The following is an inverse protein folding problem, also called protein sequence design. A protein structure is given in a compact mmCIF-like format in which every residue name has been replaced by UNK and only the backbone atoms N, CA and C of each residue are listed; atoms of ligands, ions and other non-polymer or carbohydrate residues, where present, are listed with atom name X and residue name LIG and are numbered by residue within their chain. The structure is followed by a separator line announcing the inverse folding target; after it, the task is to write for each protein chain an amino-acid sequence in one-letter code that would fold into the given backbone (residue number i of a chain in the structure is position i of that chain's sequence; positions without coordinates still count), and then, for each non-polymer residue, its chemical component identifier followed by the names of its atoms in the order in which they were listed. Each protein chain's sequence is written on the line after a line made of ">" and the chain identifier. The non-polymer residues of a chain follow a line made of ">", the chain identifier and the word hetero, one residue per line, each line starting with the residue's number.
data_IF_112256648548
#
_entry.id   IF_112256648548
#
_cell.length_a   1.000
_cell.length_b   1.000
_cell.length_c   1.000
_cell.angle_alpha   90.00
_cell.angle_beta   90.00
_cell.angle_gamma   90.00
#
_symmetry.space_group_name_H-M   'P 1'
#
loop_
_entity.id
_entity.type
_entity.pdbx_description
1 polymer ?
#
# COMPACT_ATOMS: atom_id res chain seq x y z
N UNK A 1 -16.44 -18.02 35.37
CA UNK A 1 -17.70 -16.63 35.41
C UNK A 1 -16.52 -15.77 34.77
N UNK A 2 -17.07 -15.08 33.42
CA UNK A 2 -17.41 -14.05 32.94
C UNK A 2 -17.62 -12.89 33.82
N UNK A 3 -16.21 -11.78 33.85
CA UNK A 3 -16.37 -10.63 34.80
C UNK A 3 -16.97 -9.74 34.03
N UNK A 4 -17.41 -9.06 33.73
CA UNK A 4 -18.22 -7.77 33.27
C UNK A 4 -17.66 -6.61 34.93
N UNK A 5 -17.04 -5.93 34.19
CA UNK A 5 -16.40 -4.14 34.80
C UNK A 5 -17.82 -3.40 34.37
N UNK A 6 -18.34 -2.30 35.23
CA UNK A 6 -19.26 -1.42 34.51
C UNK A 6 -17.87 -0.09 34.21
N UNK A 7 -18.82 0.37 32.98
CA UNK A 7 -18.12 1.48 32.35
C UNK A 7 -17.95 2.50 32.67
N UNK A 8 -17.12 3.66 32.81
CA UNK A 8 -16.40 4.69 34.01
C UNK A 8 -17.74 5.71 32.83
N UNK A 9 -18.63 6.08 33.78
CA UNK A 9 -19.47 7.10 32.79
C UNK A 9 -19.51 8.66 33.34
N UNK A 10 -19.36 9.76 32.96
CA UNK A 10 -19.66 11.08 32.88
C UNK A 10 -20.80 11.63 33.91
N UNK A 11 -20.64 12.23 35.01
CA UNK A 11 -22.05 13.07 35.27
C UNK A 11 -22.10 14.33 35.16
N UNK A 12 -22.72 14.82 34.59
CA UNK A 12 -23.33 16.35 34.31
C UNK A 12 -24.58 16.97 35.08
N UNK A 13 -24.72 17.46 35.57
CA UNK A 13 -25.82 17.68 36.77
C UNK A 13 -26.59 18.86 36.14
N UNK A 14 -25.88 19.65 35.20
CA UNK A 14 -26.06 21.02 34.83
C UNK A 14 -26.73 21.26 33.41
N UNK A 15 -26.47 19.76 33.02
CA UNK A 15 -26.92 19.97 31.36
C UNK A 15 -26.57 18.48 30.61
N UNK A 16 -26.99 18.41 29.06
CA UNK A 16 -26.68 17.52 28.66
C UNK A 16 -25.50 17.65 27.53
N UNK A 17 -24.16 16.97 28.14
CA UNK A 17 -22.83 16.94 26.61
C UNK A 17 -21.57 17.17 27.89
N UNK A 18 -20.44 16.91 26.38
CA UNK A 18 -19.27 16.67 27.93
C UNK A 18 -18.66 17.67 28.81
N UNK A 19 -18.98 16.99 29.99
CA UNK A 19 -18.29 18.02 31.20
C UNK A 19 -16.58 18.20 31.35
N UNK A 20 -16.23 17.14 30.87
CA UNK A 20 -14.57 17.55 31.19
C UNK A 20 -13.66 17.13 29.74
N UNK A 21 -12.48 17.88 29.05
CA UNK A 21 -11.96 16.82 28.30
C UNK A 21 -11.16 15.63 28.77
N UNK A 22 -11.47 15.22 27.74
CA UNK A 22 -10.50 13.31 28.20
C UNK A 22 -9.11 13.86 28.54
N UNK A 23 -9.34 12.88 29.60
CA UNK A 23 -7.79 12.71 30.38
C UNK A 23 -6.37 12.27 29.58
N UNK A 24 -6.77 11.74 28.50
CA UNK A 24 -5.34 11.25 27.82
C UNK A 24 -5.06 12.33 26.70
N UNK A 25 -6.05 14.13 26.53
CA UNK A 25 -5.57 14.92 25.68
C UNK A 25 -5.22 16.52 26.90
N UNK A 26 -5.33 16.25 27.90
CA UNK A 26 -5.20 17.14 29.00
C UNK A 26 -3.79 18.21 28.89
N UNK A 27 -3.15 17.06 28.80
CA UNK A 27 -1.45 17.72 28.94
C UNK A 27 -1.00 17.65 27.78
N UNK A 28 -1.33 17.64 26.58
CA UNK A 28 -1.23 17.87 25.55
C UNK A 28 -1.09 18.87 24.33
N UNK A 29 -0.64 19.84 23.75
CA UNK A 29 -1.18 20.97 23.30
C UNK A 29 -1.97 20.11 21.74
N UNK A 30 -3.34 20.25 21.74
CA UNK A 30 -3.94 19.99 20.58
C UNK A 30 -3.20 20.28 18.94
N UNK A 31 -2.82 19.67 18.19
CA UNK A 31 -2.53 20.06 17.26
C UNK A 31 -3.46 19.06 16.10
N UNK A 32 -4.80 19.23 15.03
CA UNK A 32 -4.91 18.11 14.13
C UNK A 32 -4.44 17.60 12.96
N UNK A 33 -4.35 16.38 13.02
CA UNK A 33 -3.55 15.58 11.45
C UNK A 33 -4.25 14.61 11.04
N UNK A 34 -3.73 14.11 10.17
CA UNK A 34 -4.45 12.78 9.54
C UNK A 34 -3.38 11.52 9.27
N UNK A 35 -4.18 10.28 10.04
CA UNK A 35 -3.16 9.12 9.43
C UNK A 35 -3.75 8.77 8.47
N UNK A 36 -3.76 9.80 7.03
CA UNK A 36 -3.56 9.00 6.15
C UNK A 36 -2.68 9.83 5.59
N UNK A 37 -2.07 10.94 5.50
CA UNK A 37 -1.24 12.24 5.17
C UNK A 37 -0.14 11.31 4.62
N UNK A 38 0.77 11.24 3.71
CA UNK A 38 2.11 10.82 3.16
C UNK A 38 3.49 11.47 3.97
N UNK A 39 3.65 10.35 4.58
CA UNK A 39 4.99 10.47 5.31
C UNK A 39 6.74 10.59 4.05
N UNK A 40 7.17 11.19 4.62
CA UNK A 40 8.79 10.89 4.45
C UNK A 40 9.47 12.32 3.41
N UNK A 41 9.04 13.36 3.90
CA UNK A 41 9.70 14.64 3.20
C UNK A 41 11.01 15.08 4.39
N UNK A 42 12.16 15.16 3.66
CA UNK A 42 13.76 15.06 3.57
C UNK A 42 13.60 17.15 3.91
N UNK A 43 14.04 17.14 5.30
CA UNK A 43 14.71 18.45 5.52
C UNK A 43 16.31 18.22 5.24
N UNK A 44 16.24 19.70 4.72
CA UNK A 44 17.34 20.00 3.52
C UNK A 44 17.53 21.88 4.28
N UNK A 45 18.43 21.99 4.66
CA UNK A 45 19.11 23.78 5.11
C UNK A 45 20.05 23.82 3.89
N UNK A 46 20.46 23.53 3.09
CA UNK A 46 21.14 23.59 1.33
C UNK A 46 20.26 24.43 0.67
N UNK A 47 18.67 23.68 0.68
CA UNK A 47 17.78 24.21 -0.66
C UNK A 47 17.93 23.04 -1.49
N UNK A 48 18.71 22.58 -1.83
CA UNK A 48 19.02 21.45 -2.99
C UNK A 48 18.17 20.71 -3.36
N UNK A 49 17.84 20.17 -2.28
CA UNK A 49 17.36 18.75 -2.60
C UNK A 49 15.70 18.46 -3.64
N UNK A 50 14.78 19.96 -3.27
CA UNK A 50 13.92 20.24 -4.36
C UNK A 50 13.74 21.20 -5.35
N UNK A 51 14.37 20.51 -6.46
CA UNK A 51 14.20 21.29 -7.55
C UNK A 51 12.83 21.54 -8.37
N UNK A 52 12.44 20.61 -7.77
CA UNK A 52 10.75 20.16 -8.71
C UNK A 52 9.39 20.81 -7.49
N UNK A 53 8.77 21.83 -7.52
CA UNK A 53 8.04 22.13 -6.81
C UNK A 53 6.83 21.19 -6.22
N UNK A 54 6.24 20.75 -7.23
CA UNK A 54 5.39 19.24 -6.95
C UNK A 54 5.82 18.46 -6.22
N UNK A 55 6.78 17.95 -5.94
CA UNK A 55 7.53 16.93 -4.36
C UNK A 55 6.99 17.76 -3.48
N UNK A 56 7.27 18.59 -2.51
CA UNK A 56 6.46 19.19 -1.38
C UNK A 56 5.48 19.06 -1.34
N UNK A 57 4.60 19.35 -2.34
CA UNK A 57 2.96 19.40 -2.04
C UNK A 57 1.96 18.15 -2.06
N UNK A 58 2.76 17.17 -2.22
CA UNK A 58 2.44 15.74 -1.92
C UNK A 58 2.46 16.04 -0.34
N UNK A 59 3.03 16.63 0.30
CA UNK A 59 3.27 16.31 2.03
C UNK A 59 2.85 16.95 2.72
N UNK A 60 1.98 18.00 1.86
CA UNK A 60 0.92 19.24 2.68
C UNK A 60 -0.11 18.59 2.84
N UNK A 61 -0.48 18.59 4.40
CA UNK A 61 -1.82 18.06 4.78
C UNK A 61 -2.72 18.98 4.35
N UNK A 62 -3.87 18.21 4.13
CA UNK A 62 -5.40 18.93 4.01
C UNK A 62 -6.07 19.55 5.04
N UNK A 63 -6.37 18.60 6.24
CA UNK A 63 -7.23 18.48 6.70
C UNK A 63 -6.54 19.66 8.52
N UNK A 64 -5.17 19.89 8.57
CA UNK A 64 -4.70 20.75 9.83
C UNK A 64 -3.58 21.16 9.76
N UNK A 65 -3.02 22.55 9.31
CA UNK A 65 -2.34 23.68 9.48
C UNK A 65 -1.85 23.61 10.93
N UNK A 66 -1.39 23.44 11.47
CA UNK A 66 -1.07 23.71 12.69
C UNK A 66 0.12 24.36 13.04
N UNK A 67 0.88 24.70 13.78
CA UNK A 67 2.16 25.46 14.13
C UNK A 67 2.50 25.19 15.93
N UNK A 68 1.76 24.48 16.47
CA UNK A 68 1.75 23.93 17.63
C UNK A 68 2.68 23.88 17.98
N UNK A 69 3.49 22.77 17.26
CA UNK A 69 4.88 21.97 17.00
C UNK A 69 5.82 22.69 16.66
N UNK A 70 6.05 23.70 16.13
CA UNK A 70 6.65 24.29 15.58
C UNK A 70 7.67 25.22 15.98
N UNK A 71 9.17 24.88 15.35
CA UNK A 71 10.03 26.01 16.05
C UNK A 71 9.91 27.00 15.33
N UNK A 72 10.56 28.14 15.24
CA UNK A 72 10.74 29.22 15.15
C UNK A 72 12.45 29.34 15.50
N UNK A 73 12.92 29.93 14.21
CA UNK A 73 14.29 30.52 14.33
C UNK A 73 14.37 31.99 14.22
N UNK A 74 14.64 32.61 14.97
CA UNK A 74 14.69 34.12 15.00
C UNK A 74 15.80 34.44 14.63
N UNK A 75 16.98 34.36 14.99
CA UNK A 75 18.62 34.42 14.70
C UNK A 75 18.85 34.71 13.12
N UNK A 76 19.78 35.58 12.95
CA UNK A 76 20.16 35.36 11.39
C UNK A 76 21.68 34.76 11.57
N UNK A 77 21.62 33.62 11.23
CA UNK A 77 23.14 32.69 11.41
C UNK A 77 24.32 33.25 10.48
N UNK A 78 23.75 33.86 9.57
CA UNK A 78 24.56 34.58 8.70
C UNK A 78 25.71 35.62 9.06
N UNK A 79 25.44 35.75 9.91
CA UNK A 79 26.60 37.24 10.63
C UNK A 79 27.68 36.11 11.52
N UNK A 80 27.48 35.31 12.13
CA UNK A 80 28.74 34.74 12.39
C UNK A 80 29.54 34.13 11.48
N UNK A 81 30.72 34.69 11.76
CA UNK A 81 32.44 33.82 10.94
C UNK A 81 33.10 32.68 12.26
N UNK A 82 32.99 31.57 11.83
CA UNK A 82 33.59 30.64 12.34
C UNK A 82 35.33 30.88 12.58
N UNK A 83 35.82 31.60 13.45
CA UNK A 83 37.09 31.97 13.98
C UNK A 83 38.09 30.67 13.96
N UNK A 84 38.66 30.07 12.66
CA UNK A 84 39.42 29.55 12.75
C UNK A 84 41.09 29.49 13.88
N UNK A 85 41.43 28.38 14.76
CA UNK A 85 42.36 28.66 15.33
C UNK A 85 43.59 27.60 14.96
N UNK A 86 43.37 26.75 14.11
CA UNK A 86 43.89 25.55 13.52
C UNK A 86 44.62 25.96 12.27
N UNK A 87 45.93 26.21 12.61
CA UNK A 87 46.82 25.75 11.20
C UNK A 87 46.50 24.76 10.21
N UNK A 88 46.19 25.10 9.53
CA UNK A 88 45.48 24.45 7.86
C UNK A 88 46.33 23.69 7.51
N UNK A 89 46.23 22.35 8.01
CA UNK A 89 47.26 21.57 6.94
C UNK A 89 46.91 20.97 5.71
N UNK A 90 47.25 21.61 4.80
CA UNK A 90 47.02 21.23 2.78
C UNK A 90 47.17 19.98 2.60
N UNK A 91 46.48 18.36 2.93
CA UNK A 91 46.20 17.36 2.56
C UNK A 91 46.66 17.30 0.87
N UNK A 92 47.92 16.63 0.62
CA UNK A 92 48.36 16.57 -1.07
C UNK A 92 47.50 16.07 -2.41
N UNK A 93 46.96 15.26 -1.82
CA UNK A 93 46.10 14.21 -2.58
C UNK A 93 44.71 14.60 -3.55
N UNK A 94 44.70 15.89 -2.97
CA UNK A 94 43.81 16.27 -3.80
C UNK A 94 43.71 16.75 -5.32
N UNK A 95 44.92 17.19 -5.98
CA UNK A 95 45.48 17.33 -6.58
C UNK A 95 45.34 17.40 -8.73
N UNK A 96 44.52 15.85 -8.26
CA UNK A 96 44.08 15.38 -9.70
C UNK A 96 42.52 15.10 -9.80
N UNK A 97 41.44 15.30 -9.08
CA UNK A 97 39.93 15.31 -9.29
C UNK A 97 39.91 16.82 -10.33
N UNK A 98 40.71 17.72 -10.63
CA UNK A 98 40.15 18.87 -11.71
C UNK A 98 40.20 18.59 -13.07
N UNK A 99 40.48 17.57 -13.26
CA UNK A 99 40.79 16.88 -14.72
C UNK A 99 39.60 16.60 -15.34
N UNK A 100 39.27 15.68 -14.96
CA UNK A 100 37.52 15.65 -15.30
C UNK A 100 36.74 16.76 -15.45
N UNK A 101 36.63 17.76 -14.20
CA UNK A 101 35.81 18.91 -14.64
C UNK A 101 35.61 19.89 -16.13
N UNK A 102 37.00 19.83 -16.56
CA UNK A 102 37.64 20.84 -17.61
C UNK A 102 36.83 19.97 -19.03
N UNK A 103 36.79 18.85 -19.11
CA UNK A 103 36.18 18.41 -20.15
C UNK A 103 34.39 18.24 -20.14
N UNK A 104 33.82 19.01 -18.65
CA UNK A 104 32.51 19.22 -19.17
C UNK A 104 32.21 21.11 -19.13
N UNK A 105 33.65 21.89 -18.84
CA UNK A 105 33.26 23.23 -18.90
C UNK A 105 33.80 23.94 -20.60
N UNK A 106 34.53 22.41 -21.39
CA UNK A 106 34.79 22.79 -22.81
C UNK A 106 33.33 23.00 -23.73
N UNK A 107 32.67 21.76 -23.04
CA UNK A 107 30.96 21.40 -23.51
C UNK A 107 30.00 22.85 -23.73
N UNK A 108 30.25 23.49 -22.07
CA UNK A 108 29.91 24.57 -21.97
C UNK A 108 30.10 25.63 -22.56
N UNK A 109 31.58 26.05 -22.85
CA UNK A 109 32.39 26.90 -23.52
C UNK A 109 32.04 26.88 -25.33
N UNK A 110 31.96 26.29 -25.76
CA UNK A 110 31.28 26.14 -27.15
C UNK A 110 29.66 26.19 -27.16
N UNK A 111 28.82 25.84 -25.94
CA UNK A 111 27.76 26.20 -26.13
C UNK A 111 27.33 27.73 -25.89
N UNK A 112 28.37 28.28 -25.18
CA UNK A 112 28.15 30.02 -24.72
C UNK A 112 28.92 30.44 -26.38
N UNK A 113 29.93 30.10 -27.32
CA UNK A 113 30.50 30.75 -28.59
C UNK A 113 29.25 30.47 -29.53
N UNK A 114 28.07 29.96 -29.07
CA UNK A 114 27.47 29.79 -30.32
C UNK A 114 26.08 31.21 -29.51
N UNK A 115 26.07 31.13 -28.36
CA UNK A 115 25.21 32.17 -28.22
C UNK A 115 26.10 33.87 -28.44
N UNK A 116 27.26 33.78 -28.55
CA UNK A 116 27.34 35.14 -29.27
C UNK A 116 27.53 35.93 -30.62
N UNK A 117 28.04 34.48 -31.59
CA UNK A 117 27.34 34.51 -33.07
C UNK A 117 25.69 34.78 -33.71
N UNK A 118 24.98 35.12 -32.59
CA UNK A 118 23.61 35.65 -33.01
C UNK A 118 23.01 36.97 -33.20
N UNK A 119 24.28 37.83 -33.47
CA UNK A 119 24.08 39.14 -33.81
C UNK A 119 23.51 38.94 -34.87
N UNK A 120 23.13 38.77 -35.84
CA UNK A 120 22.79 38.31 -37.08
C UNK A 120 21.31 38.40 -37.60
N UNK A 121 20.13 39.28 -37.90
CA UNK A 121 18.82 39.00 -38.03
C UNK A 121 18.74 37.80 -39.14
N UNK A 122 18.45 36.87 -38.62
CA UNK A 122 17.74 36.02 -38.97
C UNK A 122 16.61 36.05 -40.45
N UNK A 123 16.24 35.96 -41.11
CA UNK A 123 15.16 36.21 -41.87
C UNK A 123 13.92 35.59 -41.64
N UNK A 124 12.49 36.47 -41.89
CA UNK A 124 11.40 35.95 -40.67
C UNK A 124 10.70 34.59 -40.65
N UNK A 125 11.18 33.62 -41.75
CA UNK A 125 11.34 32.47 -42.55
C UNK A 125 12.06 31.87 -41.83
N UNK A 126 12.93 31.79 -41.44
CA UNK A 126 13.91 30.75 -40.98
C UNK A 126 13.62 30.38 -38.87
N UNK A 127 13.03 31.67 -38.30
CA UNK A 127 12.35 31.31 -36.68
C UNK A 127 10.99 30.94 -37.17
N UNK A 128 10.64 30.77 -37.76
CA UNK A 128 8.99 29.69 -37.78
C UNK A 128 9.62 28.45 -37.86
N UNK A 129 10.41 27.79 -38.94
CA UNK A 129 10.57 26.89 -39.40
C UNK A 129 10.86 25.74 -38.27
N UNK A 130 11.92 26.65 -37.22
CA UNK A 130 12.35 26.34 -35.70
C UNK A 130 11.14 26.47 -34.81
N UNK A 131 11.05 27.09 -34.61
CA UNK A 131 9.62 27.05 -33.78
C UNK A 131 8.83 26.08 -33.85
N UNK A 132 8.34 25.72 -35.23
CA UNK A 132 7.55 24.38 -35.60
C UNK A 132 8.72 22.95 -35.39
N UNK A 133 10.00 23.08 -35.59
CA UNK A 133 10.74 21.88 -35.05
C UNK A 133 10.25 21.75 -33.67
N UNK A 134 10.55 22.66 -32.78
CA UNK A 134 10.05 22.65 -31.29
C UNK A 134 9.13 22.22 -31.07
N UNK A 135 7.93 22.54 -31.72
CA UNK A 135 6.53 22.70 -31.44
C UNK A 135 5.82 20.71 -31.92
N UNK A 136 6.83 19.84 -32.75
CA UNK A 136 6.99 18.38 -32.78
C UNK A 136 7.58 17.99 -32.23
N UNK A 137 8.58 18.41 -31.93
CA UNK A 137 9.41 18.02 -30.92
C UNK A 137 8.47 17.98 -29.22
N UNK A 138 8.09 18.63 -28.76
CA UNK A 138 7.17 18.61 -27.59
C UNK A 138 5.74 18.20 -28.39
N UNK A 139 5.20 17.64 -29.00
CA UNK A 139 4.10 16.83 -29.54
C UNK A 139 4.58 15.50 -29.39
N UNK A 140 5.84 15.38 -29.51
CA UNK A 140 6.81 13.68 -30.26
C UNK A 140 6.73 13.11 -28.44
N UNK A 141 7.41 13.84 -27.79
CA UNK A 141 7.85 13.93 -26.16
C UNK A 141 6.77 13.66 -25.01
N UNK A 142 5.42 14.51 -25.71
CA UNK A 142 4.33 14.43 -24.58
C UNK A 142 3.47 12.96 -25.06
N UNK A 143 3.51 12.78 -26.37
CA UNK A 143 2.78 11.58 -27.21
C UNK A 143 3.26 9.99 -26.30
N UNK A 144 4.94 10.36 -25.96
CA UNK A 144 5.70 8.85 -25.48
C UNK A 144 5.13 9.28 -23.85
N UNK A 145 5.29 9.99 -22.89
CA UNK A 145 4.66 10.63 -21.66
C UNK A 145 3.83 10.04 -21.39
N UNK A 146 2.38 10.20 -22.10
CA UNK A 146 1.28 9.60 -21.73
C UNK A 146 1.19 8.23 -22.10
N UNK A 147 1.80 7.16 -22.66
CA UNK A 147 1.86 5.68 -22.76
C UNK A 147 2.32 5.20 -21.60
N UNK A 148 3.27 5.58 -20.85
CA UNK A 148 4.13 5.25 -20.05
C UNK A 148 3.08 5.92 -18.31
N UNK A 149 2.00 7.04 -18.60
CA UNK A 149 1.31 7.11 -17.65
C UNK A 149 0.27 6.05 -17.23
N UNK A 150 -0.46 5.00 -18.59
CA UNK A 150 -1.07 3.83 -18.34
C UNK A 150 -0.50 2.98 -18.11
N UNK A 151 1.04 2.70 -18.25
CA UNK A 151 1.47 1.40 -17.34
C UNK A 151 2.00 2.09 -15.53
N UNK A 152 2.07 3.24 -15.57
CA UNK A 152 2.09 3.97 -14.04
C UNK A 152 0.87 4.08 -13.25
N UNK A 153 -0.46 3.33 -14.07
CA UNK A 153 -1.16 3.19 -12.57
C UNK A 153 -0.49 2.28 -11.44
N UNK A 154 -0.12 3.55 -10.71
CA UNK A 154 0.40 2.76 -9.01
C UNK A 154 -0.28 1.41 -8.61
N UNK A 155 0.12 0.52 -8.32
CA UNK A 155 -0.06 -0.70 -8.32
C UNK A 155 -0.88 0.13 -6.18
N UNK A 156 -2.29 -0.11 -6.51
CA UNK A 156 -3.06 0.28 -5.11
C UNK A 156 -2.25 -0.47 -4.19
N UNK A 157 -1.71 -0.10 -3.43
CA UNK A 157 -1.77 -0.82 -2.38
C UNK A 157 -2.40 -2.12 -1.81
N UNK A 158 -2.81 -3.12 -1.76
CA UNK A 158 -3.83 -4.13 -1.88
C UNK A 158 -3.40 -4.17 -0.49
N UNK A 159 -4.27 -3.36 0.52
CA UNK A 159 -4.50 -3.53 1.82
C UNK A 159 -4.79 -4.96 2.30
N UNK A 160 -4.16 -5.42 3.62
CA UNK A 160 -4.55 -6.89 3.98
C UNK A 160 -5.98 -6.74 4.73
N UNK A 161 -6.42 -8.17 4.33
CA UNK A 161 -8.36 -8.70 5.06
C UNK A 161 -8.33 -8.50 6.08
N UNK A 162 -7.12 -8.26 6.84
CA UNK A 162 -7.38 -8.42 8.10
C UNK A 162 -6.51 -7.53 9.13
N UNK A 163 -6.34 -7.13 9.97
CA UNK A 163 -5.83 -6.19 10.81
C UNK A 163 -5.04 -6.79 11.45
N UNK A 164 -3.52 -6.71 11.23
CA UNK A 164 -2.54 -7.51 11.85
C UNK A 164 -2.31 -7.11 13.41
N UNK A 165 -2.55 -7.99 14.51
CA UNK A 165 -2.64 -7.70 16.03
C UNK A 165 -1.04 -7.89 16.41
N UNK A 166 -0.52 -7.46 17.53
CA UNK A 166 0.93 -7.74 18.32
C UNK A 166 0.81 -8.84 19.12
N UNK A 167 -0.22 -9.79 18.86
CA UNK A 167 -0.60 -10.84 20.02
C UNK A 167 -0.20 -12.36 18.79
N UNK A 168 -0.16 -11.77 17.59
CA UNK A 168 -0.46 -12.58 16.80
C UNK A 168 1.26 -13.53 16.65
N UNK A 169 1.36 -15.07 16.87
CA UNK A 169 2.85 -15.41 16.85
C UNK A 169 2.95 -16.66 15.41
N UNK A 170 3.93 -15.38 14.61
CA UNK A 170 4.38 -16.20 13.46
C UNK A 170 4.69 -17.88 13.50
N UNK A 171 4.19 -18.86 13.16
CA UNK A 171 4.66 -19.95 13.08
C UNK A 171 5.49 -20.50 11.63
N UNK A 172 5.32 -19.85 10.90
CA UNK A 172 5.57 -20.67 9.52
C UNK A 172 5.07 -18.97 8.48
N UNK A 173 6.72 -18.91 7.50
CA UNK A 173 6.32 -18.19 6.53
C UNK A 173 6.65 -19.23 4.81
N UNK A 174 5.74 -19.14 3.88
CA UNK A 174 5.99 -19.93 3.03
C UNK A 174 5.57 -19.11 1.47
N UNK A 175 6.88 -18.60 0.65
CA UNK A 175 6.42 -18.48 -0.45
C UNK A 175 5.80 -19.07 -1.49
N UNK A 176 5.47 -18.23 -2.58
CA UNK A 176 5.21 -18.80 -4.09
C UNK A 176 5.89 -19.93 -4.39
N UNK A 177 7.30 -19.49 -4.81
CA UNK A 177 8.09 -20.32 -5.34
C UNK A 177 8.37 -22.00 -4.50
N UNK A 178 8.37 -21.87 -3.08
CA UNK A 178 8.09 -22.86 -2.71
C UNK A 178 6.80 -23.89 -2.57
N UNK A 179 5.66 -23.05 -2.69
CA UNK A 179 4.42 -24.14 -3.03
C UNK A 179 4.63 -24.09 -4.21
N UNK A 180 4.98 -24.09 -5.82
CA UNK A 180 5.12 -24.38 -6.77
C UNK A 180 6.11 -25.99 -6.75
N UNK A 181 7.01 -25.76 -6.34
CA UNK A 181 7.73 -27.26 -5.99
C UNK A 181 6.88 -28.43 -5.52
N UNK A 182 6.22 -27.96 -4.65
CA UNK A 182 5.85 -29.29 -3.63
C UNK A 182 4.37 -29.95 -4.60
N UNK A 183 4.78 -31.67 -4.25
CA UNK A 183 4.18 -32.89 -5.48
C UNK A 183 3.89 -33.37 -4.19
N UNK A 184 2.65 -33.87 -3.90
CA UNK A 184 1.93 -35.16 -3.70
C UNK A 184 1.50 -36.19 -4.53
N UNK A 185 1.83 -37.42 -4.42
CA UNK A 185 2.13 -38.38 -5.17
C UNK A 185 0.57 -39.55 -4.91
N UNK A 186 0.34 -39.62 -3.34
CA UNK A 186 -0.53 -40.77 -2.98
C UNK A 186 -1.54 -40.61 -2.27
N UNK A 187 -2.62 -40.16 -3.49
CA UNK A 187 -3.78 -39.72 -2.83
C UNK A 187 -4.89 -40.86 -3.30
N UNK A 188 -5.45 -41.44 -2.36
CA UNK A 188 -6.64 -42.15 -2.77
C UNK A 188 -7.61 -41.78 -3.09
N UNK A 189 -8.47 -42.35 -3.76
CA UNK A 189 -9.60 -42.33 -4.32
C UNK A 189 -10.77 -41.64 -2.98
N UNK A 190 -11.22 -40.93 -2.61
CA UNK A 190 -12.03 -40.53 -2.32
C UNK A 190 -13.53 -41.75 -1.79
N UNK A 191 -14.29 -41.65 -0.46
CA UNK A 191 -14.84 -42.14 0.18
C UNK A 191 -16.10 -41.52 -0.18
N UNK A 192 -17.79 -41.91 -0.20
CA UNK A 192 -18.31 -41.00 0.27
C UNK A 192 -18.83 -41.38 1.35
N UNK A 193 -19.18 -40.62 2.45
CA UNK A 193 -20.11 -41.38 3.83
C UNK A 193 -21.22 -40.63 3.76
N UNK A 194 -21.63 -39.59 3.38
CA UNK A 194 -22.86 -39.19 3.52
C UNK A 194 -23.37 -38.33 2.14
N UNK A 195 -24.52 -38.36 1.23
CA UNK A 195 -25.02 -37.30 0.03
C UNK A 195 -26.09 -36.93 0.91
N UNK A 196 -26.01 -35.34 1.20
CA UNK A 196 -27.30 -34.66 1.43
C UNK A 196 -27.47 -33.62 0.23
N UNK A 197 -28.95 -33.06 0.13
CA UNK A 197 -29.71 -31.92 -0.80
C UNK A 197 -30.09 -32.38 -1.64
N UNK A 198 -30.70 -31.92 -2.51
CA UNK A 198 -31.88 -32.05 -4.03
C UNK A 198 -31.07 -31.36 -5.30
N UNK A 199 -30.77 -31.83 -6.28
CA UNK A 199 -30.33 -30.90 -7.27
C UNK A 199 -31.84 -31.34 -8.58
N UNK A 200 -31.47 -29.94 -8.96
CA UNK A 200 -32.38 -29.51 -10.07
C UNK A 200 -31.81 -30.36 -11.51
N UNK A 201 -32.81 -30.92 -12.68
CA UNK A 201 -32.18 -30.75 -13.91
C UNK A 201 -31.82 -29.94 -14.22
N UNK A 202 -30.77 -29.96 -15.51
CA UNK A 202 -29.76 -29.22 -16.27
C UNK A 202 -30.29 -29.13 -17.46
N UNK A 203 -30.77 -27.78 -17.58
CA UNK A 203 -31.62 -27.55 -18.93
C UNK A 203 -30.98 -27.23 -20.14
N UNK A 204 -31.09 -28.32 -21.15
CA UNK A 204 -29.90 -28.59 -22.11
C UNK A 204 -30.31 -27.42 -23.37
N UNK A 205 -31.17 -27.24 -23.36
CA UNK A 205 -31.03 -26.00 -24.16
C UNK A 205 -30.28 -24.62 -23.97
N UNK A 206 -29.50 -24.37 -23.03
CA UNK A 206 -28.91 -23.52 -22.27
C UNK A 206 -27.33 -23.73 -23.07
N UNK A 207 -27.18 -25.01 -23.72
CA UNK A 207 -25.75 -25.31 -24.63
C UNK A 207 -25.52 -24.47 -25.63
N UNK A 208 -27.17 -23.95 -26.31
CA UNK A 208 -27.17 -23.91 -28.23
C UNK A 208 -27.07 -22.54 -28.07
N UNK A 209 -26.66 -21.27 -26.38
CA UNK A 209 -26.48 -19.93 -26.65
C UNK A 209 -25.59 -19.96 -27.07
N UNK A 210 -25.49 -18.60 -27.94
CA UNK A 210 -24.70 -17.73 -28.92
C UNK A 210 -24.69 -16.63 -28.74
N UNK A 211 -23.28 -15.84 -29.17
CA UNK A 211 -23.49 -14.64 -28.99
C UNK A 211 -24.82 -14.06 -30.11
N UNK A 212 -25.21 -14.40 -30.59
CA UNK A 212 -26.09 -13.95 -31.49
C UNK A 212 -27.51 -14.13 -31.26
N UNK A 213 -27.52 -15.35 -30.74
CA UNK A 213 -28.97 -16.07 -29.79
C UNK A 213 -28.23 -15.71 -28.36
N UNK A 214 -28.56 -14.71 -28.15
CA UNK A 214 -28.39 -14.18 -26.25
C UNK A 214 -29.61 -14.22 -25.64
N UNK A 215 -29.69 -14.72 -24.62
CA UNK A 215 -30.44 -14.84 -23.68
C UNK A 215 -30.37 -14.14 -22.44
N UNK A 216 -31.79 -12.89 -22.15
CA UNK A 216 -30.93 -12.09 -20.92
C UNK A 216 -31.02 -12.74 -20.00
N UNK A 217 -30.32 -12.51 -18.68
CA UNK A 217 -30.30 -12.99 -17.38
C UNK A 217 -31.17 -12.50 -16.71
N UNK A 218 -31.81 -13.43 -15.82
CA UNK A 218 -32.86 -13.30 -14.99
C UNK A 218 -32.46 -12.83 -13.57
N UNK A 219 -32.76 -12.00 -12.72
CA UNK A 219 -32.16 -11.49 -10.88
C UNK A 219 -33.37 -13.09 -10.40
N UNK A 220 -32.96 -14.03 -9.79
CA UNK A 220 -33.57 -15.41 -9.17
C UNK A 220 -33.03 -14.98 -7.79
N UNK A 221 -34.37 -14.91 -6.70
CA UNK A 221 -33.60 -14.89 -5.14
C UNK A 221 -33.93 -16.23 -4.91
N UNK A 222 -33.14 -17.02 -4.93
CA UNK A 222 -32.79 -17.99 -4.51
C UNK A 222 -32.10 -17.63 -2.74
N UNK A 223 -32.38 -18.52 -1.61
CA UNK A 223 -31.23 -18.84 -0.89
C UNK A 223 -30.31 -19.51 -0.94
N UNK A 224 -28.90 -18.92 -0.85
CA UNK A 224 -27.58 -19.40 -0.90
C UNK A 224 -27.06 -19.92 0.50
N UNK A 225 -27.11 -20.95 0.70
CA UNK A 225 -26.20 -20.97 2.05
C UNK A 225 -24.42 -21.07 2.32
N UNK A 226 -24.34 -19.97 3.22
CA UNK A 226 -22.66 -19.84 2.84
C UNK A 226 -22.04 -20.52 4.24
N UNK A 227 -22.52 -21.90 4.88
CA UNK A 227 -22.07 -22.49 6.35
C UNK A 227 -20.67 -22.63 6.57
N UNK A 228 -20.14 -22.14 7.68
CA UNK A 228 -18.73 -22.43 7.76
C UNK A 228 -18.81 -24.08 8.40
N UNK A 229 -17.26 -24.39 8.23
CA UNK A 229 -17.47 -25.69 8.72
C UNK A 229 -17.80 -26.31 10.13
N UNK A 230 -17.32 -24.95 10.94
CA UNK A 230 -17.96 -25.33 12.53
C UNK A 230 -19.33 -25.25 12.83
N UNK A 231 -20.13 -24.24 11.81
CA UNK A 231 -21.64 -24.55 11.87
C UNK A 231 -21.98 -25.67 10.99
N UNK A 232 -21.95 -26.58 10.24
CA UNK A 232 -22.25 -27.57 9.68
C UNK A 232 -22.63 -28.38 10.61
N UNK A 233 -23.92 -28.75 10.77
CA UNK A 233 -24.80 -29.74 11.63
C UNK A 233 -24.01 -31.44 11.10
N UNK A 234 -23.93 -31.66 9.99
CA UNK A 234 -23.17 -33.03 9.73
C UNK A 234 -21.77 -33.01 10.19
N UNK A 235 -21.25 -32.38 9.81
CA UNK A 235 -19.81 -32.18 9.75
C UNK A 235 -19.48 -32.25 11.53
N UNK A 236 -20.18 -32.08 12.46
CA UNK A 236 -20.66 -31.84 14.15
C UNK A 236 -20.97 -33.91 14.77
N UNK A 237 -22.01 -34.33 13.56
CA UNK A 237 -21.76 -35.41 14.38
C UNK A 237 -21.12 -35.92 13.56
N UNK A 238 -20.55 -36.43 12.20
CA UNK A 238 -19.30 -36.85 11.60
C UNK A 238 -18.14 -36.77 12.49
N UNK A 239 -17.63 -35.56 13.06
CA UNK A 239 -16.97 -35.48 13.62
C UNK A 239 -16.50 -36.06 14.75
N UNK A 240 -15.51 -37.02 15.71
CA UNK A 240 -15.07 -37.67 16.75
C UNK A 240 -14.63 -36.49 17.48
N UNK A 241 -14.83 -36.64 18.94
CA UNK A 241 -14.09 -36.10 19.99
C UNK A 241 -12.36 -35.81 19.85
N UNK A 242 -11.75 -36.65 19.24
CA UNK A 242 -10.70 -36.89 19.11
C UNK A 242 -9.84 -36.91 17.76
N UNK A 243 -9.03 -36.38 17.68
CA UNK A 243 -8.35 -36.30 15.93
C UNK A 243 -7.25 -37.53 15.53
N UNK A 244 -7.36 -37.76 14.70
CA UNK A 244 -6.66 -37.71 13.43
C UNK A 244 -6.88 -36.85 12.27
N UNK A 245 -8.40 -36.87 11.72
CA UNK A 245 -8.82 -36.50 10.66
C UNK A 245 -9.21 -34.90 10.06
N UNK A 246 -8.53 -34.68 9.52
CA UNK A 246 -8.55 -32.87 9.05
C UNK A 246 -10.43 -32.89 8.12
N UNK A 247 -11.25 -32.14 8.72
CA UNK A 247 -12.35 -31.49 8.26
C UNK A 247 -12.41 -30.56 7.36
N UNK A 248 -12.79 -30.69 6.22
CA UNK A 248 -13.09 -28.82 4.89
C UNK A 248 -13.92 -29.20 4.53
N UNK A 249 -14.49 -28.39 4.15
CA UNK A 249 -15.84 -27.87 2.81
C UNK A 249 -14.33 -27.31 1.19
N UNK A 250 -15.40 -27.83 0.31
CA UNK A 250 -14.68 -27.80 -0.84
C UNK A 250 -14.86 -26.07 -1.19
N UNK A 251 -13.71 -25.35 -0.85
CA UNK A 251 -13.06 -24.15 -1.22
C UNK A 251 -11.80 -24.70 -1.68
N UNK A 252 -11.59 -24.33 -3.05
CA UNK A 252 -10.74 -24.58 -4.04
C UNK A 252 -9.58 -23.76 -3.65
N UNK A 253 -9.16 -22.88 -2.78
CA UNK A 253 -8.27 -21.65 -2.51
C UNK A 253 -7.47 -22.17 -2.29
N UNK A 254 -7.22 -23.03 -1.01
CA UNK A 254 -5.90 -23.78 -0.62
C UNK A 254 -5.08 -24.43 -1.57
N UNK A 255 -6.10 -25.32 -2.71
CA UNK A 255 -5.20 -26.22 -3.93
C UNK A 255 -4.35 -25.03 -5.00
N UNK A 256 -5.29 -23.71 -4.87
CA UNK A 256 -4.74 -22.44 -5.80
C UNK A 256 -4.07 -21.32 -5.07
N UNK A 257 -2.96 -21.76 -4.10
CA UNK A 257 -2.35 -20.22 -3.51
C UNK A 257 -1.96 -19.04 -4.43
N UNK A 258 -1.10 -19.99 -5.58
CA UNK A 258 0.18 -19.03 -5.86
C UNK A 258 -0.45 -18.29 -7.17
N UNK A 259 -1.72 -18.73 -7.51
CA UNK A 259 -2.52 -17.40 -8.42
C UNK A 259 -3.53 -16.97 -7.51
N UNK A 260 -3.24 -16.47 -6.68
CA UNK A 260 -4.36 -15.44 -5.51
C UNK A 260 -3.69 -14.15 -5.76
N UNK A 261 -4.39 -13.42 -6.32
CA UNK A 261 -3.67 -11.78 -6.00
C UNK A 261 -3.94 -10.71 -5.38
N UNK A 262 -5.21 -11.38 -4.67
CA UNK A 262 -5.80 -10.57 -3.11
C UNK A 262 -5.43 -11.15 -1.93
N UNK A 263 -5.70 -10.84 -0.85
CA UNK A 263 -5.30 -11.03 0.19
C UNK A 263 -6.50 -12.13 0.88
N UNK A 264 -6.55 -13.54 1.79
CA UNK A 264 -7.68 -14.48 1.88
C UNK A 264 -6.70 -14.94 3.32
N UNK A 265 -8.20 -15.47 4.19
CA UNK A 265 -7.38 -16.26 5.54
C UNK A 265 -8.23 -17.13 5.42
N UNK A 266 -7.63 -18.17 6.20
CA UNK A 266 -8.50 -19.24 7.01
C UNK A 266 -8.35 -19.67 7.88
N UNK A 267 -9.70 -19.43 9.06
CA UNK A 267 -9.13 -19.78 10.06
C UNK A 267 -9.53 -21.76 10.30
N UNK A 268 -8.42 -22.06 11.02
CA UNK A 268 -8.34 -23.29 11.50
C UNK A 268 -8.99 -23.65 12.84
N UNK A 269 -10.21 -24.27 13.36
CA UNK A 269 -11.13 -24.59 14.59
C UNK A 269 -10.30 -25.74 14.98
N UNK A 270 -9.87 -25.07 15.81
CA UNK A 270 -9.38 -26.45 17.33
C UNK A 270 -10.54 -26.55 17.87
N UNK A 271 -10.49 -27.80 17.96
CA UNK A 271 -11.76 -27.91 19.22
C UNK A 271 -11.00 -27.49 20.56
N UNK A 272 -11.56 -26.75 21.67
CA UNK A 272 -10.97 -26.56 22.46
C UNK A 272 -10.00 -26.89 23.46
N UNK A 273 -8.73 -26.38 24.21
CA UNK A 273 -8.37 -27.13 25.35
C UNK A 273 -9.23 -28.01 25.95
N UNK A 274 -8.77 -29.17 26.64
CA UNK A 274 -9.60 -29.81 28.07
C UNK A 274 -9.91 -29.17 28.76
N UNK A 275 -10.82 -28.71 29.22
CA UNK A 275 -10.73 -28.31 30.65
C UNK A 275 -10.19 -28.97 31.71
N UNK A 276 -9.63 -28.01 32.75
CA UNK A 276 -9.32 -28.99 33.81
C UNK A 276 -9.51 -29.28 34.92
N UNK A 277 -10.09 -30.56 34.84
CA UNK A 277 -10.73 -31.05 35.97
C UNK A 277 -10.25 -30.93 37.05
N UNK A 278 -10.78 -30.44 37.95
CA UNK A 278 -10.12 -30.15 39.24
C UNK A 278 -11.03 -31.20 39.99
N UNK A 279 -10.49 -32.50 40.81
CA UNK A 279 -11.07 -33.13 42.05
C UNK A 279 -11.61 -32.51 42.96
N UNK A 280 -12.31 -32.94 43.69
CA UNK A 280 -13.10 -32.58 44.90
C UNK A 280 -12.27 -32.70 45.85
#
# INVERSE_FOLDING_TARGET
>A
MAKFQAPVIQDNPTGWGPCAIPEKFRDMPYQPFSKGDRLGKVSDWTGATYQDKRYPNRYTSQFGGGSVYAYFHEENETTFQLVDTAKTQKTAYQKNRMRFAQRNLRRDKDRRNLTQFNMQTLPKSAKQKERDRMRLQKKFQKQFGVRQKWDQKSQKPRDSSVEVRSDWEVKEEMDFPRLMKMRYMEVSDPVDIECCGALEYYDKAFDRITTRNEKPLRSIKRIFHTVTTTDDPVIRKVAPPHPPRSWRLSEPVLKSPPFCLCSWQRLRGTSLPPTPSWPL
#
